data_IF_882894574579
#
_entry.id   IF_882894574579
#
_cell.length_a   1.000
_cell.length_b   1.000
_cell.length_c   1.000
_cell.angle_alpha   90.00
_cell.angle_beta   90.00
_cell.angle_gamma   90.00
#
_symmetry.space_group_name_H-M   'P 1'
#
loop_
_entity.id
_entity.type
_entity.pdbx_description
1 polymer ?
#
# COMPACT_ATOMS: atom_id res chain seq x y z
N UNK A 1 2.09 11.38 18.16
CA UNK A 1 3.66 10.38 16.95
C UNK A 1 3.21 9.11 17.03
N UNK A 2 2.56 8.40 16.41
CA UNK A 2 3.01 6.85 16.01
C UNK A 2 2.72 6.30 14.64
N UNK A 3 2.44 7.32 13.65
CA UNK A 3 2.61 6.47 12.53
C UNK A 3 3.76 6.91 11.81
N UNK A 4 4.85 7.89 12.04
CA UNK A 4 6.07 8.08 11.77
C UNK A 4 6.83 7.03 12.04
N UNK A 5 6.73 6.15 13.17
CA UNK A 5 7.55 4.92 14.08
C UNK A 5 7.52 3.96 12.86
N UNK A 6 5.80 3.95 12.29
CA UNK A 6 5.65 2.62 11.63
C UNK A 6 6.00 2.85 10.08
N UNK A 7 6.33 4.43 9.58
CA UNK A 7 6.86 4.80 8.25
C UNK A 7 8.74 4.32 8.50
N UNK A 8 9.14 4.86 9.80
CA UNK A 8 10.85 4.59 9.86
C UNK A 8 10.90 2.90 9.78
N UNK A 9 10.24 2.48 9.99
CA UNK A 9 10.41 0.63 10.14
C UNK A 9 10.31 -0.33 9.04
N UNK A 10 9.24 0.75 7.97
CA UNK A 10 8.96 0.11 6.71
C UNK A 10 10.44 0.64 5.69
N UNK A 11 11.22 1.85 5.91
CA UNK A 11 12.32 2.14 5.46
C UNK A 11 13.68 1.14 5.91
N UNK A 12 13.04 0.51 6.86
CA UNK A 12 14.70 -0.49 7.32
C UNK A 12 14.30 -1.37 7.33
N UNK A 13 13.15 -2.23 6.01
CA UNK A 13 13.12 -3.48 5.45
C UNK A 13 12.13 -4.24 6.52
N UNK A 14 11.82 -4.32 7.37
CA UNK A 14 10.89 -4.60 8.20
C UNK A 14 9.12 -4.28 8.00
N UNK A 15 9.25 -4.91 6.68
CA UNK A 15 7.80 -4.82 5.91
C UNK A 15 6.64 -5.18 6.61
N UNK A 16 6.84 -6.28 7.78
CA UNK A 16 5.83 -6.97 8.23
C UNK A 16 5.42 -7.69 7.89
N UNK A 17 3.57 -7.67 7.70
CA UNK A 17 2.39 -8.97 7.34
C UNK A 17 1.80 -8.69 6.07
N UNK A 18 3.04 -7.80 4.74
CA UNK A 18 2.81 -8.21 3.28
C UNK A 18 2.52 -8.85 2.95
N UNK A 19 1.26 -8.67 2.22
CA UNK A 19 0.03 -9.86 1.57
C UNK A 19 0.39 -8.48 -0.23
N UNK A 20 1.30 -9.50 -1.24
CA UNK A 20 0.91 -9.24 -2.47
C UNK A 20 -0.83 -9.16 -2.83
N UNK A 21 -1.68 -8.26 -3.51
CA UNK A 21 -2.62 -8.35 -3.98
C UNK A 21 -3.08 -7.99 -5.60
N UNK A 22 -2.07 -8.55 -6.33
CA UNK A 22 -2.48 -8.28 -7.35
C UNK A 22 -1.78 -7.27 -7.77
N UNK A 23 -1.61 -7.63 -9.52
CA UNK A 23 -0.79 -6.32 -10.44
C UNK A 23 0.00 -5.53 -9.83
N UNK A 24 0.84 -6.22 -8.81
CA UNK A 24 2.10 -5.49 -8.57
C UNK A 24 1.87 -4.27 -7.24
N UNK A 25 0.44 -4.05 -6.84
CA UNK A 25 0.09 -4.00 -5.62
C UNK A 25 0.09 -4.89 -4.36
N UNK A 26 0.82 -4.15 -3.42
CA UNK A 26 1.01 -5.16 -1.91
C UNK A 26 -0.02 -4.59 -0.68
N UNK A 27 -0.43 -5.54 0.06
CA UNK A 27 -1.48 -5.09 1.19
C UNK A 27 -0.33 -4.86 2.26
N UNK A 28 0.00 -3.84 3.42
CA UNK A 28 0.67 -4.37 4.56
C UNK A 28 -0.86 -4.22 5.69
N UNK A 29 -0.92 -5.26 6.45
CA UNK A 29 -1.67 -5.08 7.47
C UNK A 29 -0.80 -4.60 8.87
N UNK A 30 -1.24 -3.49 9.33
CA UNK A 30 -1.44 -2.95 10.66
C UNK A 30 -2.27 -3.09 11.37
N UNK A 31 -2.00 -3.87 12.72
CA UNK A 31 -2.26 -4.46 13.98
C UNK A 31 -2.48 -3.55 15.12
N UNK A 32 -2.42 -2.21 14.33
CA UNK A 32 -2.12 -1.04 15.33
C UNK A 32 -3.47 -0.51 15.24
N UNK A 33 -3.98 -0.44 16.77
CA UNK A 33 -5.33 0.52 16.70
C UNK A 33 -6.53 -0.67 15.87
N UNK A 34 -7.45 0.46 15.58
CA UNK A 34 -8.56 -0.21 14.56
C UNK A 34 -8.56 -1.28 13.63
N UNK A 35 -7.21 -1.74 13.43
CA UNK A 35 -6.68 -2.40 12.45
C UNK A 35 -6.77 -1.98 10.67
N UNK A 36 -5.73 -1.24 10.78
CA UNK A 36 -4.98 -0.16 9.74
C UNK A 36 -4.69 -0.91 8.38
N UNK A 37 -5.05 -0.91 7.18
CA UNK A 37 -4.61 -1.83 5.91
C UNK A 37 -3.82 -0.43 4.94
N UNK A 38 -2.54 -0.91 4.62
CA UNK A 38 -1.75 0.26 3.88
C UNK A 38 -1.79 -0.80 2.39
N UNK A 39 -2.24 -0.12 1.58
CA UNK A 39 -1.87 -0.19 0.05
C UNK A 39 -0.33 0.25 -0.47
N UNK A 40 0.14 -0.60 -1.27
CA UNK A 40 1.13 0.29 -1.72
C UNK A 40 2.00 -0.56 -2.90
N UNK A 41 2.27 0.10 -4.09
CA UNK A 41 3.11 -0.39 -4.84
C UNK A 41 4.92 -0.22 -5.01
N UNK A 42 5.32 -1.22 -5.35
CA UNK A 42 7.01 -1.21 -5.24
C UNK A 42 7.42 -0.92 -6.84
N UNK A 43 7.82 0.30 -7.44
CA UNK A 43 8.67 0.53 -8.33
C UNK A 43 9.81 0.32 -8.60
N UNK A 44 10.84 -0.76 -8.85
CA UNK A 44 12.18 -0.94 -8.47
C UNK A 44 12.56 -0.53 -6.69
N UNK A 45 13.60 0.71 -6.82
CA UNK A 45 13.80 0.92 -5.35
C UNK A 45 12.76 1.68 -4.80
N UNK A 46 11.86 2.47 -5.28
CA UNK A 46 10.51 3.22 -5.34
C UNK A 46 9.47 2.70 -4.30
N UNK A 47 8.84 2.95 -3.16
CA UNK A 47 7.45 2.70 -2.88
C UNK A 47 6.87 3.54 -2.50
N UNK A 48 6.00 3.25 -3.65
CA UNK A 48 4.37 4.36 -3.88
C UNK A 48 3.38 3.81 -3.14
N UNK A 49 2.92 4.01 -2.31
CA UNK A 49 1.69 4.32 -1.25
C UNK A 49 0.47 4.43 -1.58
N UNK A 50 -0.27 3.96 -2.20
CA UNK A 50 -1.75 4.30 -2.43
C UNK A 50 -2.33 4.15 -1.64
N UNK A 51 -3.01 5.46 -0.61
CA UNK A 51 -3.76 6.06 0.36
C UNK A 51 -5.14 5.58 0.03
N UNK A 52 -5.75 4.23 -0.02
CA UNK A 52 -6.23 3.86 -0.06
C UNK A 52 -6.85 3.16 1.60
N UNK A 53 -6.93 4.13 2.60
CA UNK A 53 -7.26 3.65 3.84
C UNK A 53 -8.57 3.54 3.91
N UNK A 54 -9.25 2.67 3.56
CA UNK A 54 -10.70 1.80 4.20
C UNK A 54 -10.98 1.37 5.70
N UNK A 55 -11.93 1.16 6.21
CA UNK A 55 -11.62 0.35 7.13
C UNK A 55 -12.44 -1.33 6.88
N UNK A 56 -11.97 -2.65 7.38
CA UNK A 56 -11.94 -3.61 7.51
C UNK A 56 -13.40 -4.19 6.71
N UNK A 57 -14.28 -2.81 6.48
CA UNK A 57 -15.96 -3.84 5.65
C UNK A 57 -15.73 -3.53 4.09
N UNK A 58 -14.70 -3.20 3.49
CA UNK A 58 -14.75 -2.41 2.20
C UNK A 58 -13.02 -3.00 1.68
N UNK A 59 -12.68 -4.11 1.89
CA UNK A 59 -11.65 -4.44 1.56
C UNK A 59 -11.30 -4.96 0.32
N UNK A 60 -12.26 -5.78 -0.48
CA UNK A 60 -12.45 -5.64 -1.95
C UNK A 60 -12.37 -4.52 -2.73
N UNK A 61 -12.97 -3.63 -2.28
CA UNK A 61 -12.91 -2.27 -3.15
C UNK A 61 -11.70 -1.53 -2.74
N UNK A 62 -11.52 -1.58 -1.88
CA UNK A 62 -9.96 -0.72 -1.53
C UNK A 62 -8.58 -1.36 -2.40
N UNK A 63 -9.01 -2.43 -3.04
CA UNK A 63 -8.17 -3.22 -3.51
C UNK A 63 -7.89 -3.10 -4.56
N UNK A 64 -9.59 -3.22 -5.16
CA UNK A 64 -9.50 -2.77 -6.91
C UNK A 64 -9.49 -1.62 -7.14
N UNK A 65 -9.60 -0.32 -5.79
CA UNK A 65 -9.17 1.34 -6.21
C UNK A 65 -7.79 1.34 -6.18
N UNK A 66 -6.85 0.68 -5.66
CA UNK A 66 -5.69 0.24 -5.38
C UNK A 66 -5.19 0.35 -6.42
N UNK A 67 -5.24 -0.88 -7.27
CA UNK A 67 -4.87 -1.59 -8.46
C UNK A 67 -5.02 -0.64 -9.65
N UNK A 68 -6.66 0.10 -9.42
CA UNK A 68 -6.87 1.09 -10.95
C UNK A 68 -5.86 1.93 -10.25
N UNK A 69 -5.41 2.78 -9.26
CA UNK A 69 -4.73 3.99 -9.28
C UNK A 69 -3.61 3.79 -9.14
N UNK A 70 -2.56 2.29 -9.05
CA UNK A 70 -1.15 1.75 -9.74
C UNK A 70 -1.44 1.44 -11.06
N UNK A 71 -2.44 1.14 -11.82
CA UNK A 71 -2.10 1.08 -13.29
C UNK A 71 -2.28 2.20 -13.90
N UNK A 72 -2.79 3.37 -13.21
CA UNK A 72 -2.65 4.44 -13.75
C UNK A 72 -1.46 5.47 -13.58
N UNK A 73 -0.92 4.80 -12.33
CA UNK A 73 0.85 5.88 -12.28
C UNK A 73 1.61 4.80 -12.99
N UNK A 74 1.47 3.54 -13.36
CA UNK A 74 2.36 3.28 -14.36
C UNK A 74 2.17 3.60 -15.91
N UNK A 75 0.98 3.90 -16.35
CA UNK A 75 0.44 4.44 -17.54
C UNK A 75 1.31 6.08 -17.33
N UNK A 76 0.98 7.01 -16.53
CA UNK A 76 1.54 8.10 -16.76
C UNK A 76 3.10 8.23 -16.52
N UNK A 77 3.71 6.93 -15.47
CA UNK A 77 5.14 7.23 -15.83
C UNK A 77 5.58 6.38 -16.77
N UNK A 78 5.02 6.00 -18.04
CA UNK A 78 5.58 4.96 -19.59
C UNK A 78 5.12 6.58 -20.23
N UNK A 79 4.39 7.19 -20.27
CA UNK A 79 4.84 8.53 -21.17
C UNK A 79 4.97 9.83 -20.76
N UNK A 80 6.70 9.32 -20.25
CA UNK A 80 7.14 10.89 -19.61
C UNK A 80 8.68 10.48 -20.07
#
# INVERSE_FOLDING_TARGET
>A
MKVTTAIARIGSGNLGDVKPVGHGVSERRITFGPGYRLYFGQDGQKLVVLLTGGVKKRQSKDIEQAQECWADYKKRKKGG
#
